data_IF_040110472723
#
_entry.id   IF_040110472723
#
_cell.length_a   1.000
_cell.length_b   1.000
_cell.length_c   1.000
_cell.angle_alpha   90.00
_cell.angle_beta   90.00
_cell.angle_gamma   90.00
#
_symmetry.space_group_name_H-M   'P 1'
#
loop_
_entity.id
_entity.type
_entity.pdbx_description
1 polymer ?
#
# COMPACT_ATOMS: atom_id res chain seq x y z
N UNK A 1 0.75 -6.41 -2.86
CA UNK A 1 0.44 -7.25 -3.75
C UNK A 1 1.21 -8.37 -3.82
N UNK A 2 2.47 -8.75 -3.18
CA UNK A 2 3.46 -9.87 -2.66
C UNK A 2 2.65 -10.63 -1.72
N UNK A 3 1.66 -10.02 -0.65
CA UNK A 3 0.83 -11.29 -0.05
C UNK A 3 -0.03 -11.90 -0.56
N UNK A 4 -1.06 -10.72 -1.93
CA UNK A 4 -1.81 -11.54 -2.71
C UNK A 4 -1.33 -13.32 -3.54
N UNK A 5 0.16 -12.42 -4.38
CA UNK A 5 0.91 -13.60 -5.29
C UNK A 5 1.35 -14.82 -4.57
N UNK A 6 1.96 -14.76 -3.64
CA UNK A 6 2.43 -15.94 -2.37
C UNK A 6 1.37 -17.17 -3.01
N UNK A 7 0.03 -16.80 -2.39
CA UNK A 7 -0.75 -17.51 -1.58
C UNK A 7 -1.58 -18.22 -2.90
N UNK A 8 -1.94 -17.63 -3.88
CA UNK A 8 -2.19 -17.34 -5.44
C UNK A 8 -1.25 -18.21 -6.16
N UNK A 9 0.02 -18.34 -6.27
CA UNK A 9 0.59 -18.89 -6.69
C UNK A 9 0.89 -20.51 -6.05
N UNK A 10 1.07 -20.58 -4.65
CA UNK A 10 0.68 -21.79 -4.11
C UNK A 10 -0.37 -22.83 -4.51
N UNK A 11 -1.65 -21.94 -4.62
CA UNK A 11 -2.94 -22.27 -4.77
C UNK A 11 -3.01 -23.26 -6.18
N UNK A 12 -2.42 -22.05 -6.81
CA UNK A 12 -2.03 -22.52 -8.69
C UNK A 12 -1.07 -23.93 -8.92
N UNK A 13 0.00 -24.28 -8.08
CA UNK A 13 0.78 -24.93 -8.17
C UNK A 13 -0.09 -26.25 -7.93
N UNK A 14 -0.80 -26.20 -6.82
CA UNK A 14 -1.53 -27.17 -6.35
C UNK A 14 -2.64 -28.28 -7.34
N UNK A 15 -3.22 -26.91 -7.71
CA UNK A 15 -4.22 -27.48 -8.77
C UNK A 15 -3.33 -27.56 -10.18
N UNK A 16 -1.75 -27.72 -10.25
CA UNK A 16 -1.43 -28.18 -11.59
C UNK A 16 -0.83 -29.79 -10.91
N UNK A 17 -0.33 -29.71 -10.01
CA UNK A 17 -0.16 -31.17 -9.72
C UNK A 17 -1.29 -32.49 -9.56
N UNK A 18 -2.63 -31.54 -9.31
CA UNK A 18 -3.80 -32.56 -9.15
C UNK A 18 -4.14 -32.64 -10.92
N UNK A 19 -3.91 -31.93 -11.81
CA UNK A 19 -4.35 -32.04 -13.12
C UNK A 19 -3.52 -32.75 -13.66
N UNK A 20 -2.05 -33.07 -12.88
CA UNK A 20 -0.99 -33.55 -13.78
C UNK A 20 -1.19 -35.15 -13.42
N UNK A 21 -1.74 -35.78 -12.11
CA UNK A 21 -1.90 -36.74 -11.24
C UNK A 21 -3.46 -37.21 -12.13
N UNK A 22 -4.19 -36.66 -12.54
CA UNK A 22 -5.90 -37.08 -12.90
C UNK A 22 -5.44 -37.93 -14.11
N UNK A 23 -6.60 -39.09 -14.14
CA UNK A 23 -5.72 -40.58 -14.63
C UNK A 23 -6.48 -39.68 -15.92
N UNK A 24 -7.42 -39.20 -16.38
CA UNK A 24 -8.15 -38.69 -17.69
C UNK A 24 -7.27 -37.57 -18.41
N UNK A 25 -6.44 -37.13 -16.98
CA UNK A 25 -5.32 -35.81 -18.39
C UNK A 25 -4.69 -36.77 -19.07
N UNK A 26 -4.53 -36.13 -20.31
CA UNK A 26 -3.55 -37.05 -21.04
C UNK A 26 -1.90 -35.93 -20.87
N UNK A 27 -0.73 -36.74 -20.70
CA UNK A 27 0.49 -35.95 -20.14
C UNK A 27 1.37 -35.82 -21.32
N UNK A 28 1.09 -36.82 -22.52
CA UNK A 28 1.84 -36.94 -23.95
C UNK A 28 2.48 -35.68 -24.22
N UNK A 29 1.36 -34.96 -24.14
CA UNK A 29 2.11 -33.44 -24.49
C UNK A 29 2.67 -32.63 -23.65
N UNK A 30 2.56 -33.29 -22.46
CA UNK A 30 3.59 -32.30 -21.91
C UNK A 30 4.87 -33.17 -21.66
N UNK A 31 5.18 -33.95 -21.83
CA UNK A 31 6.24 -34.91 -22.09
C UNK A 31 7.66 -34.10 -23.08
N UNK A 32 6.30 -33.28 -24.32
CA UNK A 32 7.22 -33.17 -25.13
C UNK A 32 7.43 -31.51 -25.15
N UNK A 33 5.88 -31.15 -24.73
CA UNK A 33 6.16 -29.42 -25.17
C UNK A 33 7.16 -28.97 -23.08
N UNK A 34 6.70 -30.14 -22.14
CA UNK A 34 7.03 -29.44 -20.72
C UNK A 34 6.06 -28.82 -20.02
N UNK A 35 5.90 -28.68 -19.08
CA UNK A 35 5.70 -28.24 -17.88
C UNK A 35 4.77 -26.89 -18.01
N UNK A 36 5.11 -26.33 -18.65
CA UNK A 36 4.98 -24.89 -19.22
C UNK A 36 3.47 -24.35 -19.82
N UNK A 37 3.19 -25.72 -20.76
CA UNK A 37 1.76 -25.70 -22.01
C UNK A 37 0.93 -25.81 -20.94
N UNK A 38 0.92 -26.68 -19.97
CA UNK A 38 -0.43 -26.78 -19.03
C UNK A 38 -0.03 -25.65 -18.11
N UNK A 39 0.99 -25.27 -17.52
CA UNK A 39 0.96 -23.86 -16.08
C UNK A 39 -0.31 -22.54 -17.22
N UNK A 40 0.76 -22.06 -18.31
CA UNK A 40 -0.31 -21.54 -19.37
C UNK A 40 -1.46 -21.57 -19.27
N UNK A 41 -2.14 -22.63 -19.76
CA UNK A 41 -3.47 -23.40 -19.57
C UNK A 41 -4.30 -22.92 -18.33
N UNK A 42 -3.48 -23.06 -17.43
CA UNK A 42 -4.11 -22.97 -16.05
C UNK A 42 -4.40 -21.62 -16.07
N UNK A 43 -3.04 -20.73 -15.83
CA UNK A 43 -3.06 -19.45 -15.89
C UNK A 43 -4.28 -18.39 -16.56
N UNK A 44 -4.24 -19.20 -18.11
CA UNK A 44 -5.56 -18.20 -18.49
C UNK A 44 -6.73 -18.80 -18.06
N UNK A 45 -7.31 -20.39 -17.69
CA UNK A 45 -8.37 -20.43 -17.70
C UNK A 45 -9.31 -20.46 -16.21
N UNK A 46 -8.26 -20.08 -15.17
CA UNK A 46 -8.55 -20.42 -13.58
C UNK A 46 -7.97 -19.47 -13.01
N UNK A 47 -6.69 -18.82 -13.62
CA UNK A 47 -5.42 -18.18 -12.42
C UNK A 47 -5.06 -16.84 -12.92
N UNK A 48 -6.11 -16.06 -13.75
CA UNK A 48 -5.75 -15.30 -14.92
C UNK A 48 -5.76 -13.92 -13.55
N UNK A 49 -5.72 -13.89 -12.65
CA UNK A 49 -5.43 -12.88 -11.85
C UNK A 49 -3.90 -12.98 -11.31
N UNK A 50 -2.96 -13.70 -11.39
CA UNK A 50 -1.46 -13.92 -11.25
C UNK A 50 -0.97 -12.94 -12.25
N UNK A 51 -0.98 -13.10 -13.43
CA UNK A 51 -0.54 -12.74 -14.59
C UNK A 51 -1.00 -10.88 -14.29
N UNK A 52 -1.88 -10.59 -14.02
CA UNK A 52 -2.55 -9.12 -13.87
C UNK A 52 -1.77 -8.47 -12.83
N UNK A 53 -1.99 -9.36 -11.26
CA UNK A 53 -0.97 -8.68 -10.08
C UNK A 53 0.36 -8.62 -10.30
N UNK A 54 1.04 -9.67 -11.75
CA UNK A 54 2.56 -9.46 -12.11
C UNK A 54 2.54 -7.98 -12.61
N UNK A 55 1.57 -7.73 -13.70
CA UNK A 55 2.13 -6.56 -14.57
C UNK A 55 1.32 -5.37 -13.51
N UNK A 56 0.69 -5.74 -12.78
CA UNK A 56 0.62 -4.10 -11.44
C UNK A 56 1.44 -4.00 -10.76
N UNK A 57 2.59 -5.30 -10.15
CA UNK A 57 3.26 -4.72 -9.29
C UNK A 57 4.53 -4.47 -9.96
N UNK A 58 5.03 -4.71 -11.61
CA UNK A 58 5.94 -4.28 -12.63
C UNK A 58 5.95 -2.85 -12.86
N UNK A 59 4.48 -2.34 -13.05
CA UNK A 59 3.68 -1.06 -13.64
C UNK A 59 4.48 -0.39 -11.43
N UNK A 60 3.95 -0.35 -10.71
CA UNK A 60 4.36 0.08 -9.82
C UNK A 60 5.69 0.25 -8.86
N UNK A 61 7.14 -0.54 -9.57
CA UNK A 61 8.20 -0.26 -9.07
C UNK A 61 8.89 0.25 -10.95
N UNK A 62 8.03 0.20 -11.71
CA UNK A 62 9.00 1.20 -12.40
C UNK A 62 8.18 2.40 -12.22
N UNK A 63 7.12 2.69 -11.79
CA UNK A 63 6.86 4.38 -11.67
C UNK A 63 7.41 4.72 -10.53
N UNK A 64 7.97 3.94 -9.58
CA UNK A 64 8.77 4.40 -8.40
C UNK A 64 10.70 4.13 -8.53
N UNK A 65 10.37 3.90 -9.79
CA UNK A 65 12.41 4.13 -10.11
C UNK A 65 12.84 4.93 -9.41
N UNK A 66 14.27 4.78 -9.19
CA UNK A 66 15.18 5.93 -8.47
C UNK A 66 14.57 6.94 -7.73
N UNK A 67 13.21 6.42 -7.23
CA UNK A 67 12.51 7.34 -6.15
C UNK A 67 12.90 6.77 -4.81
N UNK A 68 13.38 5.23 -4.84
CA UNK A 68 13.24 4.14 -3.46
C UNK A 68 14.08 3.53 -4.13
N UNK A 69 15.56 3.29 -3.07
CA UNK A 69 16.90 2.78 -3.45
C UNK A 69 16.49 0.82 -2.88
N UNK A 70 15.46 0.53 -1.98
CA UNK A 70 15.04 -0.38 -1.56
C UNK A 70 14.45 -0.87 -2.61
N UNK A 71 13.43 0.03 -3.27
CA UNK A 71 13.09 -0.98 -4.68
C UNK A 71 13.75 -1.18 -5.59
N UNK A 72 14.87 -0.63 -6.11
CA UNK A 72 15.93 -0.21 -7.04
C UNK A 72 16.49 -1.94 -6.97
N UNK A 73 16.73 -1.96 -5.31
CA UNK A 73 18.05 -3.20 -5.24
C UNK A 73 17.34 -4.48 -6.06
N UNK A 74 15.67 -4.49 -5.49
CA UNK A 74 15.09 -5.96 -5.49
C UNK A 74 14.13 -6.10 -6.76
N UNK A 75 14.24 -5.15 -7.52
CA UNK A 75 13.84 -4.94 -8.96
C UNK A 75 14.13 -5.98 -10.14
N UNK A 76 15.88 -6.39 -10.18
CA UNK A 76 16.00 -7.14 -10.91
C UNK A 76 15.53 -8.52 -10.93
N UNK A 77 15.17 -9.02 -9.91
CA UNK A 77 14.67 -10.32 -9.14
C UNK A 77 12.98 -10.08 -9.23
N UNK A 78 12.51 -8.82 -9.19
CA UNK A 78 11.14 -9.21 -9.27
C UNK A 78 10.74 -9.14 -10.44
N UNK A 79 11.54 -8.40 -11.53
CA UNK A 79 11.26 -8.01 -13.01
C UNK A 79 11.14 -9.82 -13.37
N UNK A 80 12.72 -10.51 -13.03
CA UNK A 80 12.95 -11.80 -13.47
C UNK A 80 11.59 -12.92 -13.09
N UNK A 81 11.36 -12.41 -11.73
CA UNK A 81 10.00 -13.64 -11.59
C UNK A 81 8.49 -13.11 -12.64
N UNK A 82 8.92 -11.97 -12.27
CA UNK A 82 7.47 -11.72 -13.19
C UNK A 82 7.19 -11.77 -14.04
N UNK A 83 8.18 -12.10 -15.49
CA UNK A 83 8.59 -12.34 -16.57
C UNK A 83 7.87 -13.65 -16.76
N UNK A 84 8.62 -14.77 -15.66
CA UNK A 84 7.99 -16.32 -15.92
C UNK A 84 6.64 -16.24 -16.36
N UNK A 85 5.53 -15.30 -15.13
CA UNK A 85 4.11 -15.89 -15.72
C UNK A 85 3.20 -14.59 -16.54
N UNK A 86 3.73 -13.62 -17.05
CA UNK A 86 3.51 -13.32 -18.52
C UNK A 86 3.48 -13.72 -19.71
N UNK A 87 1.89 -13.03 -20.20
CA UNK A 87 1.79 -13.55 -21.72
C UNK A 87 2.21 -15.00 -22.12
N UNK A 88 3.66 -15.22 -23.08
CA UNK A 88 3.73 -16.51 -23.74
C UNK A 88 4.95 -17.32 -22.93
N UNK A 89 5.58 -16.13 -22.03
CA UNK A 89 6.75 -16.17 -21.33
C UNK A 89 6.73 -17.78 -20.05
N UNK A 90 5.02 -18.60 -19.61
CA UNK A 90 5.05 -19.32 -18.98
C UNK A 90 5.32 -21.10 -19.74
N UNK A 91 5.39 -20.48 -21.26
CA UNK A 91 5.86 -21.41 -22.60
C UNK A 91 7.06 -22.52 -22.16
N UNK A 92 8.48 -21.04 -21.41
CA UNK A 92 9.64 -21.37 -21.47
C UNK A 92 9.62 -22.36 -19.77
N UNK A 93 8.84 -22.56 -19.06
CA UNK A 93 9.32 -23.41 -17.84
C UNK A 93 8.68 -24.60 -18.28
N UNK A 94 10.15 -25.51 -18.27
CA UNK A 94 10.38 -26.80 -18.82
C UNK A 94 9.96 -27.78 -17.12
N UNK A 95 9.89 -27.62 -16.30
CA UNK A 95 9.54 -28.20 -14.77
C UNK A 95 8.66 -27.01 -13.97
N UNK A 96 7.62 -27.53 -13.28
CA UNK A 96 6.85 -26.78 -12.23
C UNK A 96 7.58 -26.68 -10.94
N UNK A 97 8.81 -27.23 -10.81
CA UNK A 97 9.58 -26.66 -9.72
C UNK A 97 10.21 -25.45 -9.78
N UNK A 98 10.87 -24.94 -11.27
CA UNK A 98 10.83 -23.77 -11.46
C UNK A 98 9.74 -22.45 -10.27
N UNK A 99 8.55 -23.06 -10.06
CA UNK A 99 7.75 -21.79 -9.65
C UNK A 99 8.06 -22.16 -8.18
N UNK A 100 9.06 -22.82 -7.43
CA UNK A 100 9.40 -22.72 -6.00
C UNK A 100 10.34 -21.93 -5.39
N UNK A 101 11.22 -21.92 -6.92
CA UNK A 101 12.66 -20.80 -6.67
C UNK A 101 11.53 -19.70 -6.76
N UNK A 102 10.50 -19.40 -7.44
CA UNK A 102 9.89 -18.45 -7.74
C UNK A 102 9.45 -17.75 -6.23
N UNK A 103 8.67 -18.70 -5.43
CA UNK A 103 7.98 -18.41 -4.43
C UNK A 103 8.93 -18.21 -3.21
N UNK A 104 10.67 -19.06 -3.17
CA UNK A 104 10.99 -18.36 -2.26
C UNK A 104 11.49 -16.86 -2.74
N UNK A 105 11.91 -16.69 -3.67
CA UNK A 105 12.28 -15.56 -3.95
C UNK A 105 11.00 -14.50 -4.17
N UNK A 106 10.25 -14.31 -3.59
CA UNK A 106 8.92 -13.85 -3.42
C UNK A 106 8.67 -13.77 -1.70
N UNK A 107 9.11 -14.74 -1.24
CA UNK A 107 9.22 -15.29 0.66
C UNK A 107 10.05 -13.97 0.63
N UNK A 108 11.46 -14.25 0.24
CA UNK A 108 12.51 -13.00 0.72
C UNK A 108 12.14 -12.05 0.51
N UNK A 109 11.66 -11.44 -0.49
CA UNK A 109 11.21 -10.04 -1.02
C UNK A 109 10.49 -9.45 0.40
N UNK A 110 9.38 -10.53 0.50
CA UNK A 110 8.10 -10.01 1.21
C UNK A 110 8.76 -10.14 2.90
N UNK A 111 9.60 -10.61 3.56
CA UNK A 111 10.35 -11.21 4.52
C UNK A 111 10.88 -9.69 5.11
N UNK A 112 11.70 -8.82 3.34
CA UNK A 112 12.81 -7.88 3.11
C UNK A 112 12.22 -6.84 3.69
N UNK A 113 10.82 -6.57 2.63
CA UNK A 113 9.76 -5.54 3.23
C UNK A 113 9.70 -5.50 4.74
N UNK A 114 8.83 -6.84 4.99
CA UNK A 114 8.45 -6.76 6.66
C UNK A 114 9.36 -5.95 7.76
N UNK A 115 10.62 -6.57 7.41
CA UNK A 115 12.02 -5.88 8.25
C UNK A 115 12.03 -4.55 8.18
N UNK A 116 12.10 -3.72 7.34
CA UNK A 116 12.66 -2.14 6.54
C UNK A 116 11.40 -1.63 7.25
N UNK A 117 10.31 -2.28 7.55
CA UNK A 117 9.02 -1.66 8.15
C UNK A 117 8.74 -1.77 9.34
N UNK A 118 9.65 -2.48 10.10
CA UNK A 118 9.96 -2.38 11.36
C UNK A 118 10.28 -1.73 12.17
N UNK A 119 10.65 -1.24 11.00
CA UNK A 119 12.21 0.03 11.53
C UNK A 119 11.37 1.76 11.44
N UNK A 120 10.91 2.14 13.00
CA UNK A 120 10.20 3.25 13.24
C UNK A 120 11.40 4.14 12.92
N UNK A 121 11.32 5.24 12.15
CA UNK A 121 12.30 6.42 12.40
C UNK A 121 10.80 8.06 12.16
N UNK A 122 11.21 8.38 13.23
CA UNK A 122 10.29 9.64 13.57
C UNK A 122 10.90 10.64 12.87
N UNK A 123 10.60 11.80 12.09
CA UNK A 123 10.28 13.20 12.02
C UNK A 123 10.09 14.12 13.17
N UNK A 124 11.15 15.21 13.47
CA UNK A 124 10.49 16.39 14.38
C UNK A 124 11.26 17.38 13.49
N UNK A 125 10.42 18.44 13.77
CA UNK A 125 10.69 19.68 13.45
C UNK A 125 10.12 20.81 13.59
N UNK A 126 10.71 21.85 14.18
CA UNK A 126 10.04 23.23 14.76
C UNK A 126 8.59 23.64 13.34
N UNK A 127 9.00 24.50 11.99
CA UNK A 127 8.43 24.53 11.01
C UNK A 127 8.51 23.80 9.83
N UNK A 128 7.51 24.20 9.35
CA UNK A 128 7.97 23.77 7.79
C UNK A 128 6.79 24.19 6.83
N UNK A 129 7.34 24.19 5.40
CA UNK A 129 6.58 25.18 4.33
C UNK A 129 6.70 24.63 2.91
N UNK A 130 6.10 24.46 2.19
CA UNK A 130 6.45 23.32 0.60
C UNK A 130 7.39 22.14 1.20
N UNK A 131 6.91 21.58 1.73
CA UNK A 131 7.92 20.07 2.42
C UNK A 131 6.99 18.82 1.90
N UNK A 132 7.64 17.99 1.43
CA UNK A 132 7.19 16.74 1.46
C UNK A 132 7.86 15.86 2.27
N UNK A 133 7.21 15.09 3.34
CA UNK A 133 7.82 14.50 4.55
C UNK A 133 7.15 13.66 4.72
N UNK A 134 7.89 12.03 4.94
CA UNK A 134 8.25 10.20 5.01
C UNK A 134 8.68 9.78 5.86
N UNK A 135 7.69 9.06 6.86
CA UNK A 135 8.33 9.01 8.56
C UNK A 135 7.90 7.55 8.52
N UNK A 136 8.19 6.50 8.53
CA UNK A 136 7.98 5.05 9.06
C UNK A 136 7.49 5.23 10.25
N UNK A 137 7.59 5.83 11.32
CA UNK A 137 7.07 6.13 12.57
C UNK A 137 6.31 7.75 12.29
N UNK A 138 6.49 8.48 13.34
CA UNK A 138 5.39 9.63 13.77
C UNK A 138 6.11 11.03 13.21
N UNK A 139 5.12 11.93 12.89
CA UNK A 139 5.74 13.31 12.25
C UNK A 139 5.49 14.15 13.52
N UNK A 140 6.03 14.95 13.97
CA UNK A 140 6.11 16.05 15.03
C UNK A 140 6.40 17.53 14.78
N UNK A 141 5.70 18.32 14.40
CA UNK A 141 5.47 19.86 14.05
C UNK A 141 5.07 20.48 15.21
N UNK A 142 6.33 21.25 16.53
CA UNK A 142 6.22 21.59 17.47
C UNK A 142 5.85 23.23 17.25
N UNK A 143 5.99 23.96 15.79
CA UNK A 143 6.06 25.70 16.06
C UNK A 143 4.06 25.64 15.73
N UNK A 144 4.28 26.90 15.49
CA UNK A 144 2.71 27.07 15.19
C UNK A 144 2.00 27.14 13.57
N UNK A 145 2.83 26.77 12.76
CA UNK A 145 2.23 26.38 11.55
C UNK A 145 2.93 25.32 10.52
N UNK A 146 2.04 24.58 10.02
CA UNK A 146 2.63 23.70 8.75
C UNK A 146 1.83 24.39 7.73
N UNK A 147 2.45 25.16 6.54
CA UNK A 147 2.18 25.42 5.65
C UNK A 147 2.45 24.65 4.16
N UNK A 148 1.40 23.99 3.64
CA UNK A 148 1.50 23.81 1.87
C UNK A 148 2.43 22.67 2.03
N UNK A 149 2.30 21.53 3.63
CA UNK A 149 3.16 20.55 3.27
C UNK A 149 2.58 19.19 2.98
N UNK A 150 3.24 17.85 2.45
CA UNK A 150 2.40 17.14 2.52
C UNK A 150 3.04 15.78 3.30
N UNK A 151 2.73 15.31 4.06
CA UNK A 151 2.94 14.59 5.15
C UNK A 151 2.31 13.04 5.28
N UNK A 152 3.24 12.04 5.12
CA UNK A 152 2.82 10.74 5.31
C UNK A 152 3.79 9.90 6.74
N UNK A 153 3.05 9.46 7.43
CA UNK A 153 3.62 9.09 8.86
C UNK A 153 2.92 7.70 8.88
N UNK A 154 3.50 6.68 9.15
CA UNK A 154 3.40 4.95 9.60
C UNK A 154 2.82 5.01 10.87
N UNK A 155 2.56 6.08 11.80
CA UNK A 155 2.69 6.37 13.39
C UNK A 155 1.58 7.86 13.44
N UNK A 156 1.55 8.37 13.94
CA UNK A 156 0.96 9.64 14.38
C UNK A 156 1.42 10.81 13.12
N UNK A 157 1.12 11.99 12.76
CA UNK A 157 1.25 13.28 12.70
C UNK A 157 0.84 14.29 13.76
N UNK A 158 1.39 14.82 14.65
CA UNK A 158 0.91 15.67 15.70
C UNK A 158 1.46 17.38 15.24
N UNK A 159 0.91 17.81 15.36
CA UNK A 159 1.05 19.53 15.06
C UNK A 159 0.60 20.52 15.89
N UNK A 160 1.55 20.95 16.48
CA UNK A 160 0.60 21.60 17.79
C UNK A 160 0.33 22.92 17.46
N UNK A 161 0.72 24.06 16.12
CA UNK A 161 -0.16 24.65 15.71
C UNK A 161 -1.01 24.79 14.63
N UNK A 162 -1.03 25.52 13.25
CA UNK A 162 -2.20 25.28 12.50
C UNK A 162 -1.61 24.29 11.36
N UNK A 163 -2.13 23.44 10.66
CA UNK A 163 -2.07 23.27 9.31
C UNK A 163 -3.12 23.57 8.04
N UNK A 164 -2.18 24.02 7.24
CA UNK A 164 -2.99 25.03 6.23
C UNK A 164 -2.65 24.75 4.57
N UNK A 165 -3.11 24.17 3.94
CA UNK A 165 -2.85 23.78 2.54
C UNK A 165 -2.14 22.22 2.32
N UNK A 166 -2.41 21.49 1.89
CA UNK A 166 -1.47 20.31 1.96
C UNK A 166 -2.42 19.16 2.41
N UNK A 167 -1.47 17.98 2.40
CA UNK A 167 -2.55 16.46 2.07
C UNK A 167 -1.19 15.96 3.75
N UNK A 168 -1.90 15.44 4.42
CA UNK A 168 -1.44 15.29 5.97
C UNK A 168 -2.18 13.24 6.27
N UNK A 169 -1.53 12.53 5.97
CA UNK A 169 -1.63 11.36 6.02
C UNK A 169 -0.90 10.58 6.95
N UNK A 170 -1.59 10.26 8.21
CA UNK A 170 -0.91 9.26 8.83
C UNK A 170 -1.92 7.68 9.10
N UNK A 171 -0.93 6.41 9.44
CA UNK A 171 -1.94 5.19 9.99
C UNK A 171 -2.49 6.01 11.04
N UNK A 172 -2.27 6.30 12.55
CA UNK A 172 -2.39 5.98 13.32
C UNK A 172 -3.54 6.65 14.05
N UNK A 173 -3.00 8.33 13.43
CA UNK A 173 -3.28 9.45 14.12
C UNK A 173 -3.35 10.63 13.67
N UNK A 174 -3.96 11.32 13.57
CA UNK A 174 -3.70 12.93 13.69
C UNK A 174 -4.32 13.79 14.43
N UNK A 175 -3.49 14.74 15.10
CA UNK A 175 -3.80 15.74 16.10
C UNK A 175 -3.01 16.97 15.77
N UNK A 176 -4.23 17.83 15.41
CA UNK A 176 -3.83 19.32 14.91
C UNK A 176 -4.02 20.41 16.17
N UNK A 177 -3.56 21.34 16.16
CA UNK A 177 -3.65 23.01 16.69
C UNK A 177 -5.16 23.61 16.30
N UNK A 178 -5.18 23.70 14.77
CA UNK A 178 -5.83 24.37 13.57
C UNK A 178 -5.85 23.58 12.65
N UNK A 179 -6.92 23.25 11.82
CA UNK A 179 -6.94 23.06 10.44
C UNK A 179 -7.59 23.55 9.01
N UNK A 180 -7.07 23.88 8.63
CA UNK A 180 -7.76 24.94 7.36
C UNK A 180 -7.50 26.57 7.70
N UNK A 181 -8.28 27.07 6.97
CA UNK A 181 -8.45 28.58 7.35
C UNK A 181 -9.62 29.47 6.70
N UNK A 182 -9.73 28.95 5.42
CA UNK A 182 -10.94 29.16 4.72
C UNK A 182 -11.10 28.28 3.56
N UNK A 183 -12.24 28.03 2.80
CA UNK A 183 -13.17 27.26 2.14
C UNK A 183 -11.84 26.99 0.79
N UNK A 184 -11.13 28.01 0.72
CA UNK A 184 -10.60 28.45 -0.84
C UNK A 184 -9.12 27.48 -0.99
N UNK A 185 -8.39 27.40 1.10
CA UNK A 185 -7.13 26.55 0.84
C UNK A 185 -7.81 25.41 1.18
N UNK A 186 -7.53 24.34 0.48
CA UNK A 186 -8.10 23.03 1.01
C UNK A 186 -6.77 22.49 1.46
N UNK A 187 -7.23 21.44 2.79
CA UNK A 187 -6.54 21.11 3.77
C UNK A 187 -6.95 19.48 3.64
N UNK A 188 -5.80 18.55 3.81
CA UNK A 188 -6.88 16.74 3.82
C UNK A 188 -6.05 16.30 4.85
N UNK A 189 -7.15 16.10 5.93
CA UNK A 189 -6.77 14.91 6.93
C UNK A 189 -7.07 13.60 6.69
N UNK A 190 -6.56 12.75 6.67
CA UNK A 190 -6.24 11.57 6.29
C UNK A 190 -5.95 10.72 7.46
N UNK A 191 -6.63 9.28 7.76
CA UNK A 191 -6.18 8.07 8.34
C UNK A 191 -6.62 6.77 8.07
N UNK A 192 -5.75 5.95 8.33
CA UNK A 192 -6.19 4.81 8.04
C UNK A 192 -7.88 4.21 9.17
N UNK A 193 -8.38 2.86 8.57
CA UNK A 193 -9.63 2.45 9.21
C UNK A 193 -9.10 2.33 10.72
N UNK A 194 -9.91 2.76 11.64
CA UNK A 194 -10.10 2.92 12.84
C UNK A 194 -9.11 3.87 13.20
N UNK A 195 -8.35 4.47 12.63
CA UNK A 195 -7.40 5.86 13.27
C UNK A 195 -8.43 6.94 13.97
N UNK A 196 -7.72 8.11 14.33
CA UNK A 196 -8.79 9.53 14.57
C UNK A 196 -7.78 10.17 14.55
N UNK A 197 -8.88 11.29 13.89
CA UNK A 197 -8.27 12.54 13.87
C UNK A 197 -8.98 14.00 15.07
N UNK A 198 -7.85 14.66 15.88
CA UNK A 198 -8.20 15.25 16.80
C UNK A 198 -7.71 16.90 15.91
N UNK A 199 -8.41 17.53 16.61
CA UNK A 199 -8.49 18.87 16.03
C UNK A 199 -8.84 19.96 17.47
N UNK A 200 -7.83 21.33 18.03
CA UNK A 200 -8.59 22.06 18.82
C UNK A 200 -9.46 22.92 18.07
N UNK A 201 -9.21 23.21 16.38
CA UNK A 201 -10.27 23.91 15.62
C UNK A 201 -10.10 23.46 14.28
N UNK A 202 -11.54 22.68 13.72
CA UNK A 202 -11.07 22.70 12.14
C UNK A 202 -12.21 23.52 12.02
N UNK A 203 -11.71 24.26 10.26
CA UNK A 203 -12.10 25.69 9.35
C UNK A 203 -12.78 24.61 8.64
N UNK A 204 -14.41 25.84 7.87
CA UNK A 204 -14.78 24.95 6.85
C UNK A 204 -13.90 25.45 5.66
N UNK A 205 -14.37 24.14 4.29
CA UNK A 205 -13.37 23.56 3.83
C UNK A 205 -11.99 22.51 4.11
N UNK A 206 -12.18 21.83 5.30
CA UNK A 206 -11.43 20.72 5.56
C UNK A 206 -11.92 19.86 5.47
N UNK A 207 -11.09 18.90 4.70
CA UNK A 207 -11.59 17.35 4.26
C UNK A 207 -10.98 16.46 5.12
N UNK A 208 -11.87 15.57 5.63
CA UNK A 208 -11.47 14.67 6.50
C UNK A 208 -11.50 13.46 5.98
N UNK A 209 -10.81 12.35 6.38
CA UNK A 209 -10.97 11.00 5.90
C UNK A 209 -10.41 9.91 7.02
N UNK A 210 -11.30 9.34 7.30
CA UNK A 210 -11.11 8.12 7.69
C UNK A 210 -11.55 6.67 7.65
N UNK A 211 -10.37 5.56 7.21
CA UNK A 211 -10.57 4.44 6.13
C UNK A 211 -11.24 5.19 5.00
N UNK A 212 -12.35 3.87 4.80
CA UNK A 212 -13.63 4.66 3.81
C UNK A 212 -14.58 5.94 3.84
N UNK A 213 -14.87 6.25 4.71
CA UNK A 213 -15.39 7.50 5.29
C UNK A 213 -14.84 8.80 5.24
N UNK A 214 -15.46 9.23 3.80
CA UNK A 214 -14.97 10.84 3.61
C UNK A 214 -15.76 12.08 4.06
N UNK A 215 -15.74 13.02 4.48
CA UNK A 215 -16.54 14.29 4.89
C UNK A 215 -15.54 15.60 4.81
N UNK A 216 -16.67 16.40 4.58
CA UNK A 216 -15.74 17.74 4.52
C UNK A 216 -17.03 18.60 5.93
N UNK A 217 -16.10 19.27 6.17
CA UNK A 217 -16.37 20.44 7.21
C UNK A 217 -16.74 21.78 6.75
N UNK A 218 -18.20 21.75 7.13
CA UNK A 218 -18.97 23.13 6.89
C UNK A 218 -18.97 23.94 7.58
N UNK A 219 -18.74 24.13 9.05
CA UNK A 219 -19.41 24.81 9.84
C UNK A 219 -17.73 24.54 10.96
N UNK A 220 -17.09 25.85 11.31
CA UNK A 220 -16.17 25.96 12.04
C UNK A 220 -16.20 24.84 13.45
N UNK A 221 -15.46 23.72 13.45
CA UNK A 221 -15.95 22.92 14.95
C UNK A 221 -14.72 23.08 15.62
N UNK A 222 -14.89 23.13 17.47
CA UNK A 222 -13.39 23.29 18.23
C UNK A 222 -13.83 21.50 19.08
N UNK A 223 -12.19 21.81 19.69
CA UNK A 223 -12.29 20.91 20.58
C UNK A 223 -12.90 18.83 19.83
N UNK A 224 -12.55 18.73 18.94
CA UNK A 224 -12.89 17.65 18.21
C UNK A 224 -12.28 16.30 17.75
N UNK A 225 -12.99 15.29 17.99
CA UNK A 225 -12.36 13.87 18.07
C UNK A 225 -13.14 13.69 17.03
N UNK A 226 -12.33 12.54 15.45
CA UNK A 226 -13.39 12.18 14.53
C UNK A 226 -13.16 11.16 14.38
N UNK A 227 -13.64 10.03 14.49
CA UNK A 227 -13.84 8.40 14.04
C UNK A 227 -14.52 7.81 13.14
N UNK A 228 -14.63 7.12 12.52
CA UNK A 228 -15.65 6.47 11.47
C UNK A 228 -15.80 4.63 12.05
N UNK A 229 -16.44 4.28 12.65
CA UNK A 229 -16.54 3.33 12.82
C UNK A 229 -18.13 2.63 12.56
N UNK A 230 -17.84 1.51 12.45
CA UNK A 230 -19.47 0.61 11.87
C UNK A 230 -20.58 1.39 10.58
N UNK A 231 -19.56 2.17 9.79
CA UNK A 231 -19.74 2.57 8.56
C UNK A 231 -20.62 4.00 9.41
N UNK A 232 -19.93 4.19 10.44
CA UNK A 232 -20.84 5.45 10.85
C UNK A 232 -20.17 6.95 11.46
N UNK A 233 -20.31 8.15 11.47
CA UNK A 233 -19.21 9.13 11.80
C UNK A 233 -19.85 9.10 13.14
N UNK A 234 -18.50 8.71 14.17
CA UNK A 234 -18.53 9.39 15.73
C UNK A 234 -17.58 10.66 16.09
N UNK A 235 -18.89 11.74 16.32
CA UNK A 235 -17.70 12.90 16.10
C UNK A 235 -18.16 13.06 18.10
N UNK A 236 -17.06 13.81 19.30
CA UNK A 236 -16.76 14.03 20.35
C UNK A 236 -16.17 15.03 20.32
N UNK A 237 -16.56 15.56 21.54
CA UNK A 237 -15.81 16.68 22.51
C UNK A 237 -14.07 16.14 22.64
N UNK A 238 -13.51 16.85 22.25
CA UNK A 238 -11.56 16.54 22.80
C UNK A 238 -11.19 17.06 23.59
N UNK A 239 -10.79 17.23 24.87
CA UNK A 239 -10.65 17.84 26.36
C UNK A 239 -9.04 17.59 26.22
#
# INVERSE_FOLDING_TARGET
IIKQLIPALKTMQRAFHQLKRHPNFSTRDLQIQGDGYLLKLILEMRFAQIPKLFTKLRELVEKNSGKNSELDKIRPVLDSVSQCFIGANPLKITDISQVDKHLEFLNKISAYFEEITQTTADIKVYYCQNVEMEATGSIVVSGSLAYGCNMTAGGEIKIAGACRRGTYFANEGITVGSAGLNETVKTYLTVAEGGTIRAGTLYPGVEVSVGPGKKTIRKTMRNTEIKFEESRWAVKDWK
#
